data_IF_542985926085
#
_entry.id   IF_542985926085
#
_cell.length_a   1.000
_cell.length_b   1.000
_cell.length_c   1.000
_cell.angle_alpha   90.00
_cell.angle_beta   90.00
_cell.angle_gamma   90.00
#
_symmetry.space_group_name_H-M   'P 1'
#
loop_
_entity.id
_entity.type
_entity.pdbx_description
1 polymer ?
#
# COMPACT_ATOMS: atom_id res chain seq x y z
N UNK A 1 68.54 26.96 -16.54
CA UNK A 1 66.94 27.65 -15.73
C UNK A 1 66.05 27.53 -16.02
N UNK A 2 65.49 28.22 -17.17
CA UNK A 2 64.25 28.18 -17.38
C UNK A 2 63.51 26.62 -17.80
N UNK A 3 64.66 25.89 -18.47
CA UNK A 3 64.10 24.08 -18.78
C UNK A 3 64.13 23.74 -17.50
N UNK A 4 64.81 23.61 -16.26
CA UNK A 4 64.46 23.03 -14.77
C UNK A 4 62.83 23.28 -14.44
N UNK A 5 62.95 24.65 -14.78
CA UNK A 5 61.63 25.38 -14.03
C UNK A 5 60.52 24.49 -14.69
N UNK A 6 60.70 24.33 -16.46
CA UNK A 6 59.27 23.73 -16.99
C UNK A 6 59.32 22.21 -16.51
N UNK A 7 60.27 21.10 -16.82
CA UNK A 7 60.34 20.03 -16.10
C UNK A 7 59.78 20.00 -14.40
N UNK A 8 60.23 20.78 -13.23
CA UNK A 8 59.35 21.00 -11.89
C UNK A 8 57.47 20.63 -12.27
N UNK A 9 57.34 22.08 -12.89
CA UNK A 9 55.99 22.16 -13.57
C UNK A 9 55.15 21.20 -14.24
N UNK A 10 55.58 20.27 -15.04
CA UNK A 10 55.35 19.37 -16.09
C UNK A 10 55.44 17.93 -14.80
N UNK A 11 56.30 18.01 -13.81
CA UNK A 11 55.82 16.45 -13.03
C UNK A 11 54.79 16.93 -11.92
N UNK A 12 54.70 18.81 -11.48
CA UNK A 12 53.73 18.47 -10.67
C UNK A 12 52.01 18.96 -11.71
N UNK A 13 52.70 19.00 -13.00
CA UNK A 13 50.49 18.34 -13.40
C UNK A 13 50.52 17.03 -13.73
N UNK A 14 51.70 16.22 -14.22
CA UNK A 14 51.80 15.18 -14.09
C UNK A 14 50.89 14.41 -12.65
N UNK A 15 51.37 14.62 -11.27
CA UNK A 15 51.34 14.17 -10.25
C UNK A 15 49.61 14.72 -9.79
N UNK A 16 49.27 15.80 -9.90
CA UNK A 16 47.85 16.17 -10.26
C UNK A 16 46.74 15.85 -10.82
N UNK A 17 47.32 15.24 -11.96
CA UNK A 17 46.64 14.23 -13.06
C UNK A 17 46.49 12.99 -12.00
N UNK A 18 47.36 12.53 -11.78
CA UNK A 18 47.46 11.41 -11.52
C UNK A 18 46.68 11.05 -9.95
N UNK A 19 46.75 12.30 -9.16
CA UNK A 19 45.73 12.32 -7.56
C UNK A 19 44.20 12.31 -8.19
N UNK A 20 43.99 12.98 -9.14
CA UNK A 20 42.71 13.35 -10.06
C UNK A 20 42.09 12.17 -10.37
N UNK A 21 42.63 11.05 -11.23
CA UNK A 21 42.20 10.24 -11.39
C UNK A 21 41.93 8.96 -10.31
N UNK A 22 42.98 8.74 -9.43
CA UNK A 22 42.83 8.12 -8.08
C UNK A 22 41.43 8.57 -6.98
N UNK A 23 41.31 9.96 -7.32
CA UNK A 23 40.58 10.33 -6.52
C UNK A 23 38.93 9.59 -6.91
N UNK A 24 38.84 9.78 -8.27
CA UNK A 24 37.94 9.85 -9.23
C UNK A 24 37.66 8.34 -8.91
N UNK A 25 38.31 7.33 -9.01
CA UNK A 25 38.39 6.28 -8.88
C UNK A 25 38.02 5.05 -7.51
N UNK A 26 38.35 5.93 -6.76
CA UNK A 26 37.73 6.27 -5.03
C UNK A 26 36.26 6.76 -4.96
N UNK A 27 35.93 7.43 -5.57
CA UNK A 27 34.56 7.96 -5.52
C UNK A 27 33.77 7.14 -6.37
N UNK A 28 34.42 6.69 -7.76
CA UNK A 28 33.12 5.73 -8.36
C UNK A 28 33.13 4.09 -7.36
N UNK A 29 34.27 3.76 -6.92
CA UNK A 29 33.93 2.85 -5.94
C UNK A 29 33.07 3.09 -4.60
N UNK A 30 32.80 4.13 -3.91
CA UNK A 30 32.48 4.42 -3.11
C UNK A 30 30.71 4.38 -3.23
N UNK A 31 30.84 5.00 -4.88
CA UNK A 31 29.07 5.04 -5.29
C UNK A 31 28.84 3.86 -5.50
N UNK A 32 29.68 3.04 -6.32
CA UNK A 32 29.25 1.80 -6.48
C UNK A 32 28.40 1.08 -5.61
N UNK A 33 29.29 1.42 -4.09
CA UNK A 33 28.70 0.77 -3.15
C UNK A 33 27.47 1.01 -2.55
N UNK A 34 27.49 2.30 -2.44
CA UNK A 34 25.96 3.06 -2.45
C UNK A 34 25.24 2.89 -2.76
N UNK A 35 25.25 2.18 -4.45
CA UNK A 35 24.16 1.73 -5.14
C UNK A 35 23.80 0.27 -5.00
N UNK A 36 24.84 -0.19 -4.94
CA UNK A 36 24.38 -1.85 -4.03
C UNK A 36 23.77 -1.60 -2.69
N UNK A 37 23.66 -1.00 -1.54
CA UNK A 37 23.09 -0.10 -0.73
C UNK A 37 21.73 -0.19 -1.33
N UNK A 38 21.93 0.80 -2.28
CA UNK A 38 19.92 0.85 -2.16
C UNK A 38 19.69 0.17 -3.02
N UNK A 39 19.98 -0.57 -4.59
CA UNK A 39 19.65 -2.31 -4.05
C UNK A 39 19.19 -3.24 -3.59
N UNK A 40 19.94 -3.47 -2.25
CA UNK A 40 19.44 -4.00 -1.41
C UNK A 40 18.04 -3.03 -0.17
N UNK A 41 18.17 -2.17 -0.11
CA UNK A 41 16.94 -1.79 0.17
C UNK A 41 15.39 -1.88 -0.30
N UNK A 42 15.73 -1.92 -1.72
CA UNK A 42 14.85 -1.97 -3.01
C UNK A 42 14.25 -3.55 -2.68
N UNK A 43 14.99 -4.35 -2.65
CA UNK A 43 14.36 -5.60 -2.54
C UNK A 43 14.08 -5.85 -0.95
N UNK A 44 14.55 -5.05 -0.24
CA UNK A 44 13.63 -5.54 1.75
C UNK A 44 12.32 -4.92 1.12
N UNK A 45 12.68 -3.62 0.45
CA UNK A 45 11.08 -2.80 -0.25
C UNK A 45 10.04 -3.63 -0.69
N UNK A 46 10.44 -4.05 -1.75
CA UNK A 46 9.99 -5.24 -2.84
C UNK A 46 8.78 -6.29 -1.44
N UNK A 47 10.01 -6.93 -1.07
CA UNK A 47 9.31 -8.02 -0.17
C UNK A 47 8.03 -7.59 0.39
N UNK A 48 8.21 -6.69 1.53
CA UNK A 48 7.44 -5.90 2.65
C UNK A 48 5.91 -5.40 1.94
N UNK A 49 6.33 -4.49 0.76
CA UNK A 49 5.09 -3.77 -0.18
C UNK A 49 4.36 -5.57 -0.59
N UNK A 50 4.84 -6.40 -1.16
CA UNK A 50 3.84 -7.66 -1.22
C UNK A 50 3.43 -8.04 0.23
N UNK A 51 4.02 -8.29 1.00
CA UNK A 51 3.37 -8.49 2.44
C UNK A 51 2.61 -7.66 2.89
N UNK A 52 2.55 -6.44 2.69
CA UNK A 52 1.46 -5.61 3.10
C UNK A 52 -0.08 -5.72 2.54
N UNK A 53 0.51 -6.41 0.98
CA UNK A 53 -0.97 -6.47 -0.08
C UNK A 53 -1.30 -7.70 0.79
N UNK A 54 -0.85 -8.66 1.17
CA UNK A 54 -1.38 -9.94 1.68
C UNK A 54 -2.33 -9.37 3.30
N UNK A 55 -1.31 -8.92 3.86
CA UNK A 55 -1.98 -8.41 5.16
C UNK A 55 -3.66 -7.20 5.02
N UNK A 56 -3.10 -5.95 4.22
CA UNK A 56 -4.57 -5.76 3.53
C UNK A 56 -5.65 -6.28 3.36
N UNK A 57 -5.24 -7.17 2.43
CA UNK A 57 -6.54 -8.21 2.19
C UNK A 57 -7.02 -8.93 3.18
N UNK A 58 -6.11 -9.65 4.04
CA UNK A 58 -6.73 -10.57 4.75
C UNK A 58 -7.58 -9.46 5.82
N UNK A 59 -7.15 -8.13 6.59
CA UNK A 59 -8.22 -7.22 7.07
C UNK A 59 -9.21 -7.12 6.65
N UNK A 60 -9.20 -6.63 4.96
CA UNK A 60 -10.18 -6.47 4.41
C UNK A 60 -11.26 -7.64 4.70
N UNK A 61 -11.12 -9.16 4.58
CA UNK A 61 -11.73 -10.02 4.46
C UNK A 61 -12.56 -10.11 5.97
N UNK A 62 -11.59 -9.67 7.02
CA UNK A 62 -12.41 -9.88 8.29
C UNK A 62 -13.29 -8.69 7.94
N UNK A 63 -12.91 -7.36 7.94
CA UNK A 63 -13.56 -6.04 8.34
C UNK A 63 -15.13 -6.77 7.62
N UNK A 64 -14.73 -7.21 6.55
CA UNK A 64 -16.47 -7.08 5.77
C UNK A 64 -17.22 -8.74 6.74
N UNK A 65 -16.63 -9.76 7.21
CA UNK A 65 -17.49 -10.45 8.64
C UNK A 65 -17.92 -9.82 9.47
N UNK A 66 -16.63 -9.33 10.09
CA UNK A 66 -17.26 -8.14 11.12
C UNK A 66 -18.11 -7.55 10.85
N UNK A 67 -18.32 -6.93 9.75
CA UNK A 67 -19.47 -5.66 9.59
C UNK A 67 -20.92 -7.07 9.89
N UNK A 68 -20.94 -8.10 9.30
CA UNK A 68 -21.80 -8.83 9.23
C UNK A 68 -22.43 -9.04 10.88
N UNK A 69 -21.24 -9.24 11.36
CA UNK A 69 -21.44 -9.76 13.02
C UNK A 69 -22.66 -8.71 13.76
N UNK A 70 -21.20 -7.04 13.62
CA UNK A 70 -21.99 -5.96 14.39
C UNK A 70 -22.98 -4.70 13.52
N UNK A 71 -24.10 -5.82 12.40
CA UNK A 71 -24.98 -5.58 12.26
C UNK A 71 -26.10 -6.25 12.43
N UNK A 72 -26.01 -7.22 12.95
CA UNK A 72 -27.00 -8.10 13.24
C UNK A 72 -27.60 -9.15 12.06
N UNK A 73 -26.98 -9.08 10.59
CA UNK A 73 -27.08 -9.42 9.00
C UNK A 73 -27.07 -11.08 9.66
N UNK A 74 -26.21 -11.67 10.19
CA UNK A 74 -26.13 -13.13 10.61
C UNK A 74 -27.16 -13.93 11.66
N UNK A 75 -27.02 -15.19 11.04
CA UNK A 75 -28.23 -16.34 11.68
C UNK A 75 -27.93 -17.33 11.61
N UNK A 76 -28.80 -18.31 12.77
CA UNK A 76 -28.29 -19.20 12.95
C UNK A 76 -27.62 -21.01 11.83
N UNK A 77 -28.45 -20.26 10.69
CA UNK A 77 -28.20 -21.29 9.81
C UNK A 77 -26.44 -20.83 8.75
N UNK A 78 -26.47 -19.62 9.60
CA UNK A 78 -24.95 -18.91 8.84
C UNK A 78 -23.69 -19.78 9.30
N UNK A 79 -24.13 -20.45 10.61
CA UNK A 79 -22.92 -21.03 11.60
C UNK A 79 -23.24 -22.26 11.87
N UNK A 80 -24.11 -23.08 10.43
CA UNK A 80 -24.31 -24.59 10.21
C UNK A 80 -24.06 -25.27 8.59
N UNK A 81 -23.75 -23.63 8.05
CA UNK A 81 -23.43 -23.66 6.61
C UNK A 81 -21.64 -23.69 6.24
N UNK A 82 -20.92 -23.87 4.95
CA UNK A 82 -19.84 -23.63 4.55
C UNK A 82 -19.02 -22.44 5.18
N UNK A 83 -19.62 -21.23 5.64
CA UNK A 83 -19.20 -19.99 6.66
C UNK A 83 -18.57 -20.41 7.90
N UNK A 84 -19.07 -21.69 8.77
CA UNK A 84 -19.11 -21.77 10.21
C UNK A 84 -17.40 -21.56 10.51
N UNK A 85 -16.59 -22.04 9.58
CA UNK A 85 -15.74 -21.82 9.98
C UNK A 85 -14.44 -20.38 10.29
N UNK A 86 -14.79 -19.73 9.35
CA UNK A 86 -14.66 -18.09 8.94
C UNK A 86 -15.46 -17.30 10.22
N UNK A 87 -16.41 -17.74 10.62
CA UNK A 87 -17.55 -17.45 11.33
C UNK A 87 -17.22 -17.23 12.99
N UNK A 88 -16.93 -18.68 13.21
CA UNK A 88 -16.12 -18.94 14.56
C UNK A 88 -14.58 -18.57 15.01
N UNK A 89 -14.07 -18.58 13.74
CA UNK A 89 -12.45 -17.84 13.73
C UNK A 89 -12.32 -16.46 13.64
N UNK A 90 -13.74 -15.74 13.80
CA UNK A 90 -13.90 -13.82 13.25
C UNK A 90 -12.67 -13.41 13.84
N UNK A 91 -12.07 -13.80 14.98
CA UNK A 91 -11.53 -12.70 15.76
C UNK A 91 -10.34 -13.66 16.80
N UNK A 92 -10.13 -14.54 15.94
CA UNK A 92 -9.11 -15.62 16.70
C UNK A 92 -8.13 -15.90 16.32
N UNK A 93 -7.63 -15.13 15.11
CA UNK A 93 -6.06 -15.39 14.49
C UNK A 93 -6.00 -13.80 14.23
N UNK A 94 -4.86 -13.70 13.91
CA UNK A 94 -4.13 -12.38 13.37
C UNK A 94 -2.81 -12.92 12.31
N UNK A 95 -2.97 -11.46 11.57
CA UNK A 95 -2.43 -11.35 10.24
C UNK A 95 -1.37 -10.93 10.44
N UNK A 96 0.34 -11.16 10.60
CA UNK A 96 1.28 -10.38 11.06
C UNK A 96 2.46 -10.11 9.82
N UNK A 97 2.85 -8.79 10.22
CA UNK A 97 3.80 -8.28 8.81
C UNK A 97 5.08 -8.19 9.78
N UNK A 98 6.45 -8.12 9.50
CA UNK A 98 8.09 -7.50 9.59
C UNK A 98 8.15 -6.97 8.62
N UNK A 99 9.06 -6.00 9.10
CA UNK A 99 9.53 -5.07 8.04
C UNK A 99 11.00 -5.14 8.03
N UNK A 100 11.33 -5.31 6.83
CA UNK A 100 12.54 -5.51 6.47
C UNK A 100 14.03 -4.19 6.80
N UNK A 101 14.61 -4.58 7.94
CA UNK A 101 15.83 -3.45 7.68
C UNK A 101 17.44 -3.79 7.60
N UNK A 102 17.63 -4.43 6.80
CA UNK A 102 18.85 -4.86 6.62
C UNK A 102 19.71 -3.72 5.70
N UNK A 103 18.82 -3.32 4.22
CA UNK A 103 19.26 -2.70 3.34
C UNK A 103 19.18 -0.92 4.02
N UNK A 104 18.25 -0.61 4.60
CA UNK A 104 18.13 0.38 5.39
C UNK A 104 19.80 0.98 6.03
N UNK A 105 19.84 -0.25 7.44
CA UNK A 105 20.41 -0.37 8.41
C UNK A 105 21.82 -0.02 7.97
N UNK A 106 22.18 -0.91 6.77
CA UNK A 106 23.72 -0.55 6.09
C UNK A 106 23.93 0.91 5.08
N UNK A 107 22.69 1.16 4.73
CA UNK A 107 22.30 2.32 4.27
C UNK A 107 22.99 3.50 5.46
N UNK A 108 22.32 3.61 6.42
CA UNK A 108 22.28 4.59 7.09
C UNK A 108 24.06 4.47 7.63
N UNK A 109 24.73 3.17 8.15
CA UNK A 109 26.01 3.22 8.47
C UNK A 109 27.18 3.75 7.72
N UNK A 110 26.62 4.30 6.09
CA UNK A 110 27.32 4.31 4.95
C UNK A 110 26.63 6.11 4.88
N UNK A 111 26.16 6.73 5.52
CA UNK A 111 25.51 7.66 5.31
C UNK A 111 26.29 8.92 5.07
N UNK A 112 27.28 9.14 5.72
CA UNK A 112 28.41 10.22 5.09
C UNK A 112 28.79 10.00 4.00
N UNK A 113 29.21 8.99 3.28
CA UNK A 113 29.15 8.18 1.96
C UNK A 113 28.42 8.62 0.76
N UNK A 114 27.18 8.77 0.99
CA UNK A 114 26.18 8.64 0.23
C UNK A 114 26.10 10.12 -0.46
N UNK A 115 26.72 9.69 -2.16
CA UNK A 115 26.38 11.06 -3.13
C UNK A 115 25.21 11.61 -2.57
N UNK A 116 25.48 13.49 -3.62
CA UNK A 116 24.86 14.32 -3.46
C UNK A 116 23.21 13.72 -4.02
N UNK A 117 23.69 13.47 -5.22
CA UNK A 117 22.36 12.74 -6.00
C UNK A 117 21.06 11.78 -5.74
N UNK A 118 22.35 10.98 -4.59
CA UNK A 118 21.74 10.01 -4.10
C UNK A 118 20.91 10.50 -2.86
N UNK A 119 21.25 11.26 -2.01
CA UNK A 119 20.57 11.71 -0.39
C UNK A 119 18.92 11.91 -0.71
N UNK A 120 18.61 12.39 -1.58
CA UNK A 120 16.62 12.85 -1.69
C UNK A 120 16.04 11.59 -1.43
N UNK A 121 16.91 10.38 -1.00
CA UNK A 121 15.79 8.82 -0.60
C UNK A 121 15.90 9.33 0.68
N UNK A 122 16.94 10.11 1.29
CA UNK A 122 17.36 9.58 2.64
C UNK A 122 15.73 9.91 3.63
N UNK A 123 15.44 10.88 3.30
CA UNK A 123 14.14 11.31 4.17
C UNK A 123 12.78 10.34 3.89
N UNK A 124 12.69 10.07 2.61
CA UNK A 124 11.15 9.08 2.61
C UNK A 124 11.58 7.52 3.31
N UNK A 125 12.62 6.95 3.21
CA UNK A 125 13.31 6.45 3.92
C UNK A 125 13.72 5.91 5.67
N UNK A 126 13.64 7.41 5.63
CA UNK A 126 13.06 7.58 7.60
C UNK A 126 12.06 7.56 7.72
N UNK A 127 11.18 7.96 6.76
CA UNK A 127 9.39 8.25 7.01
C UNK A 127 8.84 6.76 7.64
N UNK A 128 9.33 6.00 6.31
CA UNK A 128 8.87 4.58 6.46
C UNK A 128 9.65 3.57 7.44
N UNK A 129 11.08 4.12 7.99
CA UNK A 129 11.70 2.99 8.91
C UNK A 129 11.62 3.73 10.14
N UNK A 130 11.27 4.55 10.49
CA UNK A 130 11.02 5.68 12.09
C UNK A 130 9.96 5.22 11.98
N UNK A 131 9.44 5.89 11.12
CA UNK A 131 7.72 6.25 11.80
C UNK A 131 6.44 5.00 11.21
N UNK A 132 6.43 4.93 10.13
CA UNK A 132 5.32 4.17 9.38
C UNK A 132 5.76 2.67 10.32
N UNK A 133 7.32 2.08 10.04
CA UNK A 133 7.61 0.87 10.77
C UNK A 133 7.15 0.73 12.84
N UNK A 134 7.65 2.68 13.19
CA UNK A 134 6.70 2.33 14.87
C UNK A 134 5.35 2.13 14.70
N UNK A 135 4.72 2.40 13.97
CA UNK A 135 3.19 2.35 13.97
C UNK A 135 2.45 1.10 13.73
N UNK A 136 3.02 -0.31 12.78
CA UNK A 136 2.77 -1.23 12.31
C UNK A 136 3.35 -1.52 13.69
N UNK A 137 4.78 -2.24 14.36
CA UNK A 137 5.06 -2.88 15.30
C UNK A 137 3.59 -2.60 15.99
N UNK A 138 3.76 -1.64 16.90
CA UNK A 138 2.79 -1.50 17.85
C UNK A 138 0.83 -1.67 17.28
N UNK A 139 0.78 -2.11 16.44
CA UNK A 139 -0.79 -2.53 16.55
C UNK A 139 -0.28 -3.79 15.86
N UNK A 140 0.46 -3.96 15.81
CA UNK A 140 0.41 -5.29 15.03
C UNK A 140 0.74 -6.49 16.60
N UNK A 141 1.37 -5.81 17.07
CA UNK A 141 1.73 -6.30 18.53
C UNK A 141 0.26 -6.04 19.67
N UNK A 142 -0.87 -5.26 19.08
CA UNK A 142 -2.30 -5.14 19.98
C UNK A 142 -3.08 -5.91 19.30
N UNK A 143 -2.63 -6.58 17.85
CA UNK A 143 -3.33 -7.65 17.47
C UNK A 143 -2.63 -9.05 18.45
N UNK A 144 -1.77 -9.43 18.73
CA UNK A 144 -1.32 -11.01 19.48
C UNK A 144 -2.36 -10.51 20.83
N UNK A 145 -2.22 -9.03 21.54
CA UNK A 145 -2.70 -9.48 22.95
C UNK A 145 -4.27 -9.30 23.07
N UNK A 146 -5.27 -8.67 21.72
CA UNK A 146 -6.28 -8.92 21.74
C UNK A 146 -6.66 -10.70 21.38
N UNK A 147 -6.11 -10.87 20.56
CA UNK A 147 -6.09 -12.68 20.16
C UNK A 147 -6.39 -13.51 20.87
N UNK A 148 -4.95 -13.08 21.77
CA UNK A 148 -4.56 -13.82 22.78
C UNK A 148 -5.50 -14.15 24.33
N UNK A 149 -5.59 -13.02 24.78
CA UNK A 149 -6.94 -12.87 25.86
C UNK A 149 -7.77 -12.97 25.01
N UNK A 150 -8.87 -13.12 23.76
CA UNK A 150 -9.99 -13.80 23.67
C UNK A 150 -9.98 -15.16 24.03
N UNK A 151 -8.76 -15.70 23.01
CA UNK A 151 -8.64 -17.35 23.30
C UNK A 151 -8.71 -17.84 24.94
N UNK A 152 -8.03 -17.04 25.49
CA UNK A 152 -7.80 -17.42 27.09
C UNK A 152 -9.35 -17.10 27.78
N UNK A 153 -9.77 -16.29 27.35
CA UNK A 153 -10.95 -15.67 28.14
C UNK A 153 -12.28 -16.81 27.70
N UNK A 154 -12.26 -17.36 26.82
CA UNK A 154 -13.47 -18.52 25.89
C UNK A 154 -12.69 -19.82 26.63
N UNK A 155 -11.55 -20.02 26.60
CA UNK A 155 -11.26 -20.80 27.44
C UNK A 155 -11.59 -21.34 28.90
N UNK A 156 -11.47 -19.63 29.73
CA UNK A 156 -11.89 -20.29 31.19
C UNK A 156 -13.41 -19.88 31.35
N UNK A 157 -14.06 -19.70 30.49
CA UNK A 157 -15.51 -18.82 30.80
C UNK A 157 -16.44 -19.92 29.72
N UNK A 158 -16.38 -20.60 28.96
CA UNK A 158 -16.73 -21.97 27.96
C UNK A 158 -16.26 -22.92 28.20
N UNK A 159 -17.21 -24.01 28.60
CA UNK A 159 -17.00 -25.32 29.47
C UNK A 159 -16.55 -26.39 27.60
N UNK A 160 -17.60 -25.27 26.31
CA UNK A 160 -17.33 -25.95 25.23
C UNK A 160 -16.18 -25.67 24.20
N UNK A 161 -15.28 -24.48 24.75
CA UNK A 161 -13.99 -24.44 23.97
C UNK A 161 -13.10 -25.30 23.43
N UNK A 162 -12.88 -26.37 24.00
CA UNK A 162 -12.33 -27.69 22.97
C UNK A 162 -12.97 -28.15 22.50
N UNK A 163 -14.09 -27.80 22.33
CA UNK A 163 -14.77 -28.15 20.99
C UNK A 163 -14.98 -27.66 19.82
N UNK A 164 -14.66 -26.29 19.54
CA UNK A 164 -14.52 -25.48 18.67
C UNK A 164 -14.23 -26.18 17.71
N UNK A 165 -13.13 -27.13 17.71
CA UNK A 165 -12.79 -27.61 16.59
C UNK A 165 -13.40 -28.81 15.78
N UNK A 166 -14.72 -29.08 16.79
CA UNK A 166 -15.88 -30.16 15.87
C UNK A 166 -16.46 -29.59 14.39
N UNK A 167 -16.74 -30.43 14.02
CA UNK A 167 -17.05 -30.29 12.54
C UNK A 167 -18.31 -29.80 12.75
N UNK A 168 -19.16 -29.60 13.65
CA UNK A 168 -20.53 -28.90 13.66
C UNK A 168 -20.49 -27.60 14.61
N UNK A 169 -20.92 -26.70 15.25
CA UNK A 169 -20.87 -25.67 16.24
C UNK A 169 -22.26 -26.44 16.52
N UNK A 170 -22.15 -26.12 18.25
CA UNK A 170 -23.48 -27.09 19.35
C UNK A 170 -24.44 -25.37 19.17
N UNK A 171 -25.43 -26.02 19.49
CA UNK A 171 -26.44 -24.11 19.55
C UNK A 171 -25.93 -22.86 20.86
N UNK A 172 -26.09 -23.41 21.49
CA UNK A 172 -24.97 -22.55 22.65
C UNK A 172 -24.25 -21.91 22.14
N UNK A 173 -23.14 -22.73 21.59
CA UNK A 173 -21.82 -21.89 20.78
C UNK A 173 -22.71 -21.01 20.08
N UNK A 174 -23.39 -21.38 19.45
CA UNK A 174 -23.96 -19.99 17.93
C UNK A 174 -24.43 -19.30 18.44
N UNK A 175 -25.53 -19.22 19.74
CA UNK A 175 -25.69 -18.20 20.57
C UNK A 175 -24.92 -17.72 21.40
N UNK A 176 -23.99 -17.91 21.55
CA UNK A 176 -22.80 -17.04 22.16
C UNK A 176 -22.57 -15.96 21.12
N UNK A 177 -22.32 -16.70 19.96
CA UNK A 177 -21.23 -15.73 18.36
C UNK A 177 -22.60 -15.16 18.23
N UNK A 178 -24.13 -15.12 18.21
CA UNK A 178 -24.93 -14.35 17.51
C UNK A 178 -25.46 -13.46 18.64
N UNK A 179 -25.35 -13.73 19.60
CA UNK A 179 -26.36 -12.97 20.87
C UNK A 179 -25.26 -12.36 22.40
N UNK A 180 -24.08 -12.58 22.32
CA UNK A 180 -23.28 -12.39 23.56
C UNK A 180 -22.74 -10.90 23.72
N UNK A 181 -23.25 -10.20 23.94
CA UNK A 181 -22.40 -8.79 24.36
C UNK A 181 -21.04 -8.04 24.13
N UNK A 182 -20.24 -9.53 25.24
CA UNK A 182 -18.63 -9.32 25.47
C UNK A 182 -18.33 -9.52 24.31
N UNK A 183 -18.44 -10.65 23.37
CA UNK A 183 -18.11 -10.93 22.44
C UNK A 183 -18.28 -10.27 21.00
N UNK A 184 -19.34 -9.46 21.25
CA UNK A 184 -19.47 -8.11 20.17
C UNK A 184 -18.78 -7.04 20.76
N UNK A 185 -18.21 -6.69 22.04
CA UNK A 185 -16.99 -6.08 22.45
C UNK A 185 -15.59 -6.63 21.79
N UNK A 186 -15.28 -7.78 21.95
CA UNK A 186 -14.53 -8.31 21.18
C UNK A 186 -14.16 -8.21 19.84
N UNK A 187 -15.00 -8.14 19.21
CA UNK A 187 -15.54 -8.05 17.81
C UNK A 187 -15.15 -6.85 17.55
N UNK A 188 -15.51 -5.36 17.94
CA UNK A 188 -15.39 -4.12 17.90
C UNK A 188 -13.43 -4.20 18.11
N UNK A 189 -12.85 -4.63 19.00
CA UNK A 189 -11.64 -4.26 19.60
C UNK A 189 -10.78 -5.05 18.50
N UNK A 190 -11.23 -6.14 18.03
CA UNK A 190 -10.27 -6.78 16.85
C UNK A 190 -10.52 -5.89 15.66
N UNK A 191 -11.61 -5.61 15.24
CA UNK A 191 -11.45 -4.55 13.56
C UNK A 191 -11.00 -3.21 13.83
N UNK A 192 -10.99 -2.38 15.07
CA UNK A 192 -10.37 -0.90 15.73
C UNK A 192 -8.80 -1.43 15.43
N UNK A 193 -8.28 -2.36 16.29
CA UNK A 193 -6.87 -2.66 16.18
C UNK A 193 -6.35 -2.81 14.71
N UNK A 194 -6.64 -4.14 14.39
CA UNK A 194 -6.66 -4.72 12.77
C UNK A 194 -7.17 -3.68 11.52
N UNK A 195 -8.47 -3.78 11.35
CA UNK A 195 -8.66 -2.99 10.06
C UNK A 195 -8.40 -1.56 10.31
N UNK A 196 -8.86 -0.61 11.53
CA UNK A 196 -8.84 0.52 11.50
C UNK A 196 -7.27 1.20 11.81
N UNK A 197 -6.72 0.42 12.20
CA UNK A 197 -5.54 0.46 12.56
C UNK A 197 -4.24 0.38 11.98
N UNK A 198 -3.59 -1.02 12.08
CA UNK A 198 -2.99 -2.05 11.53
C UNK A 198 -2.74 -1.77 10.04
N UNK A 199 -4.04 -2.12 9.34
CA UNK A 199 -4.15 -2.35 7.64
C UNK A 199 -4.26 -0.59 7.35
N UNK A 200 -4.48 0.32 7.80
CA UNK A 200 -4.33 1.70 7.73
C UNK A 200 -2.96 1.74 7.87
N UNK A 201 -2.40 1.85 8.63
CA UNK A 201 -0.27 1.65 8.46
C UNK A 201 0.14 1.33 7.91
N UNK A 202 -0.53 0.17 7.77
CA UNK A 202 0.58 -1.07 6.68
C UNK A 202 0.27 -0.30 5.17
N UNK A 203 -1.18 0.41 5.10
CA UNK A 203 -1.08 1.18 3.72
C UNK A 203 -0.15 2.46 3.25
N UNK A 204 -0.53 3.11 4.04
CA UNK A 204 0.57 4.55 4.21
C UNK A 204 2.17 3.60 4.33
N UNK A 205 2.45 2.88 4.75
CA UNK A 205 3.85 2.58 4.76
C UNK A 205 4.09 1.80 3.07
N UNK A 206 2.80 1.13 2.55
CA UNK A 206 2.82 0.31 1.38
C UNK A 206 3.07 1.76 0.08
N UNK A 207 2.26 2.46 0.13
CA UNK A 207 2.73 3.53 -0.40
C UNK A 207 4.21 4.31 -0.48
N UNK A 208 4.23 4.65 0.79
CA UNK A 208 5.58 4.96 0.84
C UNK A 208 6.65 4.40 0.27
N UNK A 209 6.76 2.74 0.48
CA UNK A 209 7.82 2.04 0.49
C UNK A 209 7.43 2.22 -1.28
N UNK A 210 6.60 2.06 -2.35
CA UNK A 210 6.56 2.16 -3.42
C UNK A 210 6.71 3.40 -3.96
N UNK A 211 6.95 4.56 -3.37
CA UNK A 211 7.43 5.73 -3.74
C UNK A 211 8.65 5.62 -4.09
N UNK A 212 9.47 5.33 -2.48
CA UNK A 212 11.08 5.20 -2.52
C UNK A 212 12.02 4.21 -3.20
N UNK A 213 10.71 3.09 -3.35
CA UNK A 213 11.48 2.23 -4.40
C UNK A 213 11.32 2.71 -5.67
N UNK A 214 10.36 3.59 -6.56
CA UNK A 214 10.26 4.20 -7.49
C UNK A 214 11.83 5.31 -8.10
N UNK A 215 11.90 6.10 -6.79
CA UNK A 215 12.80 7.00 -6.79
C UNK A 215 14.21 6.92 -6.42
N UNK A 216 14.40 5.42 -5.56
CA UNK A 216 15.80 4.81 -6.08
C UNK A 216 16.00 4.81 -7.13
N UNK A 217 15.14 3.77 -8.01
CA UNK A 217 15.27 3.23 -9.36
C UNK A 217 15.56 4.53 -10.30
N UNK A 218 14.99 5.55 -10.30
CA UNK A 218 15.45 6.76 -10.88
C UNK A 218 16.79 7.38 -10.50
N UNK A 219 16.86 7.53 -8.88
CA UNK A 219 18.24 8.06 -9.24
C UNK A 219 19.47 7.16 -8.98
N UNK A 220 19.30 5.62 -8.81
CA UNK A 220 20.63 5.16 -9.61
C UNK A 220 20.42 4.87 -11.23
N UNK A 221 19.35 5.47 -12.10
CA UNK A 221 19.73 5.33 -13.29
C UNK A 221 19.49 3.56 -13.93
N UNK A 222 18.73 3.22 -13.16
CA UNK A 222 18.36 1.76 -13.26
C UNK A 222 17.50 1.20 -14.85
N UNK A 223 17.96 0.70 -15.81
CA UNK A 223 17.65 0.11 -16.51
C UNK A 223 16.79 -1.29 -16.82
N UNK A 224 16.50 -1.30 -15.36
CA UNK A 224 15.57 -2.99 -15.19
C UNK A 224 14.44 -2.40 -15.15
N UNK A 225 13.23 -2.74 -15.75
CA UNK A 225 12.03 -2.89 -15.79
C UNK A 225 11.47 -3.01 -14.26
N UNK A 226 10.67 -1.99 -13.79
CA UNK A 226 9.70 -2.28 -12.53
C UNK A 226 9.13 -3.90 -12.77
N UNK A 227 9.25 -4.04 -11.37
CA UNK A 227 8.45 -5.60 -11.11
C UNK A 227 7.04 -5.07 -10.96
N UNK A 228 6.09 -6.74 -11.32
CA UNK A 228 4.84 -6.35 -12.01
C UNK A 228 3.85 -5.78 -10.37
N UNK A 229 4.59 -6.29 -9.24
CA UNK A 229 4.12 -5.94 -8.27
C UNK A 229 4.22 -4.66 -7.92
N UNK A 230 5.12 -3.70 -8.38
CA UNK A 230 5.02 -2.36 -8.15
C UNK A 230 3.70 -1.51 -9.09
N UNK A 231 3.02 -1.20 -8.60
CA UNK A 231 1.64 -0.60 -9.21
C UNK A 231 2.85 0.60 -10.62
N UNK A 232 2.22 0.52 -11.67
CA UNK A 232 2.73 1.11 -12.73
C UNK A 232 1.54 1.18 -13.93
N UNK A 233 1.69 2.29 -14.82
CA UNK A 233 1.24 1.74 -16.44
C UNK A 233 1.24 0.85 -17.00
N UNK A 234 0.27 -0.32 -17.13
CA UNK A 234 0.40 -1.28 -18.05
C UNK A 234 0.65 -0.44 -19.53
N UNK A 235 -0.47 0.01 -19.86
CA UNK A 235 -0.28 0.72 -20.86
C UNK A 235 0.09 2.20 -21.38
N UNK A 236 0.78 2.55 -22.41
CA UNK A 236 1.03 4.14 -22.04
C UNK A 236 -0.02 5.13 -23.01
N UNK A 237 0.31 5.73 -22.80
CA UNK A 237 -0.98 6.67 -23.69
C UNK A 237 -0.48 8.50 -23.50
N UNK A 238 -0.19 8.51 -25.26
CA UNK A 238 -0.10 9.77 -25.09
C UNK A 238 -0.57 10.82 -24.59
N UNK A 239 -0.17 12.20 -24.26
CA UNK A 239 -1.19 13.25 -23.81
C UNK A 239 -2.36 13.54 -24.57
N UNK A 240 -2.78 13.00 -25.77
CA UNK A 240 -3.38 13.58 -27.01
C UNK A 240 -4.40 12.52 -26.39
N UNK A 241 -3.83 11.22 -26.09
CA UNK A 241 -5.30 10.11 -25.77
C UNK A 241 -5.81 10.09 -24.47
N UNK A 242 -4.46 10.54 -23.37
CA UNK A 242 -5.49 11.07 -22.21
C UNK A 242 -6.36 12.35 -22.49
N UNK A 243 -6.26 13.24 -22.71
CA UNK A 243 -7.53 14.46 -23.02
C UNK A 243 -8.86 13.47 -23.11
N UNK A 244 -8.63 12.39 -24.05
CA UNK A 244 -10.39 11.85 -23.80
C UNK A 244 -10.74 11.26 -22.31
N UNK A 245 -10.09 11.42 -21.38
CA UNK A 245 -10.63 10.87 -20.10
C UNK A 245 -11.37 12.08 -19.27
N UNK A 246 -10.59 13.19 -19.86
CA UNK A 246 -10.56 14.18 -18.85
C UNK A 246 -11.98 14.81 -19.27
N UNK A 247 -12.49 15.58 -18.03
CA UNK A 247 -14.09 16.07 -17.95
C UNK A 247 -14.41 16.02 -16.50
N UNK A 248 -15.72 16.61 -16.33
CA UNK A 248 -16.19 16.20 -15.17
C UNK A 248 -17.39 15.00 -15.19
N UNK A 249 -17.41 14.37 -14.13
CA UNK A 249 -18.24 13.51 -14.37
C UNK A 249 -19.17 13.09 -12.75
N UNK A 250 -20.45 13.26 -13.22
CA UNK A 250 -21.32 13.53 -12.26
C UNK A 250 -21.46 11.96 -11.42
N UNK A 251 -22.28 11.95 -10.02
CA UNK A 251 -22.22 10.62 -10.02
C UNK A 251 -24.00 10.19 -9.91
N UNK A 252 -24.29 9.44 -10.13
CA UNK A 252 -25.29 9.04 -10.88
C UNK A 252 -26.12 7.86 -10.27
N UNK A 253 -25.31 6.87 -9.84
CA UNK A 253 -26.10 5.52 -8.80
C UNK A 253 -24.73 5.41 -8.11
N UNK A 254 -25.16 5.43 -6.61
CA UNK A 254 -24.02 4.40 -5.88
C UNK A 254 -24.82 2.85 -5.57
N UNK A 255 -24.08 2.01 -5.55
CA UNK A 255 -24.68 0.50 -5.92
C UNK A 255 -25.13 0.32 -4.01
N UNK A 256 -26.06 -0.44 -3.70
CA UNK A 256 -26.94 -0.59 -2.36
C UNK A 256 -26.98 0.57 -1.16
N UNK A 257 -27.03 2.00 -2.15
CA UNK A 257 -27.62 2.95 -1.96
C UNK A 257 -28.90 3.44 -2.26
N UNK A 258 -29.90 3.22 -2.30
CA UNK A 258 -31.46 3.93 -2.25
C UNK A 258 -31.93 5.28 -1.81
N UNK A 259 -31.00 6.03 -1.53
CA UNK A 259 -30.98 7.37 -0.89
C UNK A 259 -30.95 8.54 -2.43
N UNK A 260 -31.49 9.57 -1.86
CA UNK A 260 -30.85 10.87 -2.76
C UNK A 260 -29.14 10.68 -2.68
N UNK A 261 -28.96 10.87 -4.22
CA UNK A 261 -27.61 10.90 -4.45
C UNK A 261 -27.41 12.65 -4.21
N UNK A 262 -26.76 13.07 -3.25
CA UNK A 262 -26.33 14.66 -3.44
C UNK A 262 -25.30 15.24 -4.35
N UNK A 263 -25.50 16.35 -4.76
CA UNK A 263 -24.95 16.46 -6.25
C UNK A 263 -23.33 16.41 -6.30
N UNK A 264 -22.72 15.35 -6.48
CA UNK A 264 -21.39 15.35 -6.10
C UNK A 264 -20.93 15.66 -7.74
N UNK A 265 -19.58 15.90 -7.74
CA UNK A 265 -18.79 15.86 -8.86
C UNK A 265 -17.21 15.45 -8.76
N UNK A 266 -17.22 14.90 -10.24
CA UNK A 266 -15.99 14.21 -9.83
C UNK A 266 -14.88 14.34 -11.15
N UNK A 267 -14.13 15.25 -10.82
CA UNK A 267 -13.15 15.83 -12.07
C UNK A 267 -11.74 14.50 -12.52
N UNK A 268 -11.87 14.69 -13.60
CA UNK A 268 -10.40 13.71 -14.03
C UNK A 268 -9.62 14.98 -15.36
N UNK A 269 -8.44 14.67 -14.60
CA UNK A 269 -7.96 16.02 -15.28
C UNK A 269 -6.27 15.43 -15.62
N UNK A 270 -5.47 15.62 -15.83
CA UNK A 270 -3.89 14.98 -16.13
C UNK A 270 -2.93 15.88 -15.52
N UNK A 271 -1.89 15.39 -14.59
CA UNK A 271 -1.01 15.65 -13.88
C UNK A 271 0.11 15.01 -13.98
N UNK A 272 1.47 15.77 -14.45
CA UNK A 272 2.68 14.67 -14.99
C UNK A 272 2.80 13.49 -15.96
N UNK A 273 1.83 13.57 -16.99
CA UNK A 273 1.40 12.58 -18.22
C UNK A 273 0.42 11.50 -17.37
N UNK A 274 0.19 11.52 -16.73
CA UNK A 274 -1.46 10.90 -15.86
C UNK A 274 -2.27 11.65 -15.18
N UNK A 275 -3.53 10.35 -15.01
CA UNK A 275 -4.89 11.10 -14.75
C UNK A 275 -4.83 11.11 -13.60
N UNK A 276 -5.80 11.87 -13.16
CA UNK A 276 -6.03 12.43 -11.53
C UNK A 276 -7.26 12.78 -11.33
N UNK A 277 -8.18 11.87 -10.11
CA UNK A 277 -9.42 12.44 -9.79
C UNK A 277 -9.49 13.31 -8.68
N UNK A 278 -10.23 14.20 -8.46
CA UNK A 278 -10.83 15.28 -7.67
C UNK A 278 -11.88 15.37 -7.30
N UNK A 279 -12.62 14.84 -5.95
CA UNK A 279 -13.78 15.09 -6.08
C UNK A 279 -14.31 16.75 -5.09
N UNK A 280 -15.66 17.00 -5.82
CA UNK A 280 -15.72 18.27 -5.37
C UNK A 280 -14.85 19.60 -5.19
N UNK A 281 -13.58 19.69 -6.42
CA UNK A 281 -12.80 20.28 -6.11
C UNK A 281 -12.31 20.82 -4.67
N UNK A 282 -12.52 19.56 -4.07
CA UNK A 282 -10.81 19.52 -3.02
C UNK A 282 -10.13 19.00 -3.02
N UNK A 283 -9.02 19.61 -3.53
CA UNK A 283 -7.57 19.21 -3.54
C UNK A 283 -6.83 18.49 -2.61
N UNK A 284 -7.52 18.09 -1.34
CA UNK A 284 -6.55 17.21 -0.23
C UNK A 284 -6.57 16.33 -0.55
N UNK A 285 -7.97 15.86 -1.20
CA UNK A 285 -7.87 14.38 -1.17
C UNK A 285 -8.21 14.34 -3.09
N UNK A 286 -7.05 14.12 -3.77
CA UNK A 286 -6.76 13.13 -5.05
C UNK A 286 -6.47 11.94 -5.23
N UNK A 287 -7.16 11.34 -6.27
CA UNK A 287 -7.04 10.03 -6.49
C UNK A 287 -6.06 9.92 -7.64
N UNK A 288 -5.11 9.52 -7.67
CA UNK A 288 -4.58 9.06 -9.01
C UNK A 288 -4.46 7.48 -9.19
N UNK A 289 -3.95 7.73 -10.82
CA UNK A 289 -4.42 6.53 -11.15
C UNK A 289 -2.97 5.66 -12.19
N UNK A 290 -3.11 4.13 -12.38
CA UNK A 290 -2.32 4.03 -13.11
C UNK A 290 -4.05 3.07 -14.15
N UNK A 291 -3.21 3.00 -15.98
CA UNK A 291 -3.82 2.25 -16.93
C UNK A 291 -3.82 1.06 -16.77
N UNK A 292 -4.64 -0.09 -16.61
CA UNK A 292 -4.66 -1.23 -16.59
C UNK A 292 -5.03 -1.97 -17.96
N UNK A 293 -5.44 -1.27 -18.48
CA UNK A 293 -6.05 -1.49 -20.16
C UNK A 293 -6.11 -0.21 -20.62
N UNK A 294 -6.42 0.37 -21.94
CA UNK A 294 -6.82 1.55 -22.62
C UNK A 294 -8.27 1.89 -21.42
N UNK A 295 -9.18 1.14 -21.09
CA UNK A 295 -10.02 1.39 -20.46
C UNK A 295 -10.82 1.32 -19.31
N UNK A 296 -9.47 1.01 -18.42
CA UNK A 296 -9.21 0.17 -16.55
C UNK A 296 -8.12 0.93 -16.22
N UNK A 297 -8.15 1.42 -15.12
CA UNK A 297 -7.68 2.08 -14.46
C UNK A 297 -7.68 1.67 -12.85
N UNK A 298 -6.82 1.97 -12.57
CA UNK A 298 -6.56 1.52 -10.80
C UNK A 298 -5.80 2.62 -10.09
N UNK A 299 -5.94 2.79 -8.68
CA UNK A 299 -5.42 3.74 -7.78
C UNK A 299 -3.78 3.40 -7.75
N UNK A 300 -2.72 4.50 -8.14
CA UNK A 300 -1.76 4.40 -8.09
C UNK A 300 -1.08 3.86 -6.14
N UNK A 301 -2.32 4.47 -5.26
CA UNK A 301 -1.85 4.14 -3.95
C UNK A 301 -2.57 2.87 -3.28
N UNK A 302 -3.93 3.61 -3.26
CA UNK A 302 -4.66 2.16 -3.23
C UNK A 302 -5.25 1.27 -4.27
N UNK A 303 -4.48 0.38 -4.34
CA UNK A 303 -5.32 -0.53 -5.59
C UNK A 303 -6.25 -1.47 -5.41
N UNK A 304 -6.75 -1.00 -4.56
CA UNK A 304 -8.81 -1.64 -3.77
C UNK A 304 -9.34 -0.68 -5.18
N UNK A 305 -9.30 0.66 -4.99
CA UNK A 305 -9.71 2.24 -6.37
C UNK A 305 -9.41 1.13 -7.48
N UNK A 306 -10.47 1.18 -8.03
CA UNK A 306 -10.34 1.12 -9.60
C UNK A 306 -11.16 1.63 -10.59
N UNK A 307 -10.95 1.53 -11.93
CA UNK A 307 -12.31 2.48 -12.55
C UNK A 307 -11.57 2.14 -13.52
N UNK A 308 -13.32 1.85 -14.71
CA UNK A 308 -13.27 1.53 -15.73
C UNK A 308 -14.38 2.51 -16.73
N UNK A 309 -13.98 3.39 -17.57
CA UNK A 309 -14.35 4.28 -18.44
C UNK A 309 -15.38 3.22 -19.57
N UNK A 310 -16.38 3.87 -19.88
CA UNK A 310 -17.20 3.28 -20.29
C UNK A 310 -17.44 4.17 -21.75
N UNK A 311 -17.56 3.82 -23.04
CA UNK A 311 -17.88 4.55 -24.39
C UNK A 311 -18.76 3.85 -25.24
N UNK A 312 -19.16 5.12 -26.12
CA UNK A 312 -19.96 5.23 -27.03
C UNK A 312 -19.96 4.55 -28.37
N UNK A 313 -21.35 4.06 -28.90
CA UNK A 313 -21.07 3.33 -30.21
C UNK A 313 -20.13 4.60 -31.30
N UNK A 314 -19.54 5.56 -31.13
CA UNK A 314 -18.69 6.51 -31.91
C UNK A 314 -17.43 6.88 -31.20
N UNK A 315 -17.21 5.72 -29.81
CA UNK A 315 -16.10 5.56 -29.17
C UNK A 315 -15.57 6.79 -28.50
N UNK A 316 -16.29 7.28 -27.89
CA UNK A 316 -16.81 8.63 -26.61
C UNK A 316 -16.96 8.04 -25.51
N UNK A 317 -15.78 8.61 -24.57
CA UNK A 317 -16.17 7.79 -23.25
C UNK A 317 -17.30 8.75 -22.99
N UNK A 318 -18.47 8.17 -22.36
CA UNK A 318 -19.36 8.84 -21.83
C UNK A 318 -19.81 8.52 -20.18
N UNK A 319 -18.98 7.78 -19.62
CA UNK A 319 -19.41 7.14 -18.20
C UNK A 319 -18.02 6.93 -17.39
N UNK A 320 -17.74 6.88 -16.43
CA UNK A 320 -16.70 6.36 -15.64
C UNK A 320 -17.07 5.35 -14.45
N UNK A 321 -16.94 3.85 -14.24
CA UNK A 321 -17.16 3.32 -12.71
C UNK A 321 -16.48 3.26 -12.06
N UNK A 322 -16.49 4.01 -10.45
CA UNK A 322 -15.60 3.57 -9.82
C UNK A 322 -15.65 2.70 -8.63
N UNK A 323 -15.12 1.90 -8.38
CA UNK A 323 -14.84 0.80 -7.61
C UNK A 323 -14.24 1.06 -6.26
N UNK A 324 -14.51 1.32 -5.25
CA UNK A 324 -12.93 1.27 -3.69
C UNK A 324 -14.17 0.52 -3.01
N UNK A 325 -13.51 -0.35 -2.20
CA UNK A 325 -13.69 -1.41 -0.40
C UNK A 325 -15.27 -1.84 -0.87
N UNK A 326 -15.51 -2.66 -2.02
CA UNK A 326 -16.93 -3.51 -2.30
C UNK A 326 -17.69 -2.04 -2.53
N UNK A 327 -17.84 -1.03 -2.84
CA UNK A 327 -18.48 0.07 -3.28
C UNK A 327 -18.82 0.31 -4.55
N UNK A 328 -19.63 0.36 -5.07
CA UNK A 328 -19.64 0.82 -6.69
C UNK A 328 -20.32 2.21 -6.80
N UNK A 329 -19.30 3.32 -7.47
CA UNK A 329 -20.11 4.13 -7.75
C UNK A 329 -20.12 4.62 -9.89
N UNK A 330 -21.69 4.70 -9.95
CA UNK A 330 -21.64 5.05 -11.64
C UNK A 330 -21.45 6.49 -11.57
N UNK A 331 -20.66 7.23 -12.82
CA UNK A 331 -20.58 8.83 -13.16
C UNK A 331 -20.63 8.59 -14.31
N UNK A 332 -21.77 9.77 -14.74
CA UNK A 332 -21.68 9.83 -16.31
C UNK A 332 -20.95 11.55 -16.60
N UNK A 333 -20.25 11.36 -17.84
CA UNK A 333 -19.58 12.47 -18.18
C UNK A 333 -20.55 13.41 -18.27
N UNK A 334 -20.54 14.62 -18.41
CA UNK A 334 -21.34 16.47 -18.26
C UNK A 334 -20.84 16.73 -19.76
#
# INVERSE_FOLDING_TARGET
MLYAIGEIVLVIIGILIALQINNKNEQRKTENKIVSILKEVQHDLGLDIQKSDELIAYYKTKDSIIKLIQTDKLTYNDYKNDYQYALRYAIMNAFHIKIHTNGYTNLIENVDNVPKKLKAVIEPLNEIYIYNKYEIDKFDSRMDFITDRVRDELAKSKDWYYRLDWAQLEDDMINFFLNDPYYKNDVYLYQNAGWINLAYHVTLFRENAINAYKQINTLIESNEPLPDFIPHNLVNLTTAQLNDYVGTYKVVKLEGYDGPIPDLNYKIEIQNNDIVGVMDEDFEDMDYFYFETVDKIFGQTDIYLKGAFVRDSLNKVTSLIIMKNERTAHLNKL
#
